data_IF_445269074985
#
_entry.id   IF_445269074985
#
_cell.length_a   1.000
_cell.length_b   1.000
_cell.length_c   1.000
_cell.angle_alpha   90.00
_cell.angle_beta   90.00
_cell.angle_gamma   90.00
#
_symmetry.space_group_name_H-M   'P 1'
#
loop_
_entity.id
_entity.type
_entity.pdbx_description
1 polymer ?
#
# COMPACT_ATOMS: atom_id res chain seq x y z
N UNK A 1 -28.40 6.91 33.06
CA UNK A 1 -29.63 6.29 33.15
C UNK A 1 -29.23 5.03 33.79
N UNK A 2 -29.67 4.19 35.08
CA UNK A 2 -29.63 2.96 35.33
C UNK A 2 -30.14 2.00 34.96
N UNK A 3 -30.30 1.21 34.21
CA UNK A 3 -31.30 0.49 34.12
C UNK A 3 -32.47 -0.07 34.89
N UNK A 4 -33.49 -0.44 34.45
CA UNK A 4 -34.74 -0.60 35.78
C UNK A 4 -33.99 -1.97 36.68
N UNK A 5 -34.02 -2.06 37.61
CA UNK A 5 -33.95 -2.76 38.76
C UNK A 5 -35.35 -4.28 37.89
N UNK A 6 -34.98 -5.28 37.48
CA UNK A 6 -35.55 -6.19 36.66
C UNK A 6 -36.65 -6.97 38.06
N UNK A 7 -37.71 -6.34 37.72
CA UNK A 7 -38.45 -6.31 39.30
C UNK A 7 -39.51 -7.64 39.32
N UNK A 8 -38.72 -8.73 38.24
CA UNK A 8 -39.79 -10.20 38.18
C UNK A 8 -39.38 -10.74 39.42
N UNK A 9 -38.96 -10.59 40.42
CA UNK A 9 -39.14 -10.96 41.62
C UNK A 9 -40.30 -11.78 42.66
N UNK A 10 -41.46 -12.42 42.13
CA UNK A 10 -42.35 -12.35 42.52
C UNK A 10 -42.33 -12.90 43.68
N UNK A 11 -42.71 -11.68 44.96
CA UNK A 11 -42.78 -11.99 46.29
C UNK A 11 -43.82 -13.71 46.69
N UNK A 12 -42.69 -14.37 47.58
CA UNK A 12 -43.09 -16.05 47.80
C UNK A 12 -44.10 -15.71 49.06
N UNK A 13 -45.04 -15.36 49.56
CA UNK A 13 -45.81 -15.37 50.59
C UNK A 13 -46.11 -16.93 51.43
N UNK A 14 -46.28 -17.12 52.55
CA UNK A 14 -46.66 -18.21 53.39
C UNK A 14 -48.52 -18.03 53.34
N UNK A 15 -49.35 -19.16 53.69
CA UNK A 15 -50.58 -19.42 54.12
C UNK A 15 -51.24 -17.86 54.84
N UNK A 16 -50.23 -17.56 55.33
CA UNK A 16 -50.25 -16.22 56.58
C UNK A 16 -50.13 -14.86 56.11
N UNK A 17 -49.73 -15.03 54.99
CA UNK A 17 -49.19 -13.74 54.15
C UNK A 17 -47.48 -13.47 54.25
N UNK A 18 -46.99 -14.14 55.01
CA UNK A 18 -45.69 -13.85 55.53
C UNK A 18 -44.66 -14.16 54.69
N UNK A 19 -43.82 -13.09 54.37
CA UNK A 19 -42.44 -13.21 53.45
C UNK A 19 -41.44 -14.44 53.56
N UNK A 20 -41.25 -15.20 52.84
CA UNK A 20 -40.53 -16.19 52.23
C UNK A 20 -38.95 -15.60 52.42
N UNK A 21 -38.03 -16.44 53.05
CA UNK A 21 -36.89 -15.83 52.59
C UNK A 21 -36.23 -16.73 51.47
N UNK A 22 -35.95 -16.23 50.55
CA UNK A 22 -35.40 -16.53 49.09
C UNK A 22 -33.82 -15.92 49.01
N UNK A 23 -33.14 -16.95 48.24
CA UNK A 23 -32.04 -16.80 47.43
C UNK A 23 -32.05 -15.77 46.54
N UNK A 24 -31.14 -14.82 46.93
CA UNK A 24 -31.35 -13.51 45.69
C UNK A 24 -30.02 -14.18 44.55
N UNK A 25 -30.33 -13.96 43.26
CA UNK A 25 -30.08 -14.52 41.94
C UNK A 25 -29.04 -13.65 41.80
N UNK A 26 -28.14 -13.84 41.24
CA UNK A 26 -26.59 -13.36 40.78
C UNK A 26 -27.09 -12.81 39.49
N UNK A 27 -27.40 -11.49 38.83
CA UNK A 27 -27.45 -11.03 37.71
C UNK A 27 -26.44 -11.18 36.31
N UNK A 28 -25.10 -11.58 37.33
CA UNK A 28 -23.98 -12.04 36.09
C UNK A 28 -24.38 -13.70 36.07
N UNK A 29 -24.84 -13.97 36.66
CA UNK A 29 -25.13 -15.33 36.21
C UNK A 29 -26.20 -16.02 35.16
N UNK A 30 -27.12 -14.71 35.31
CA UNK A 30 -28.66 -15.03 34.97
C UNK A 30 -28.21 -14.41 33.24
N UNK A 31 -27.08 -13.72 32.98
CA UNK A 31 -27.52 -12.67 31.99
C UNK A 31 -25.99 -13.87 30.99
N UNK A 32 -26.08 -14.72 30.26
CA UNK A 32 -24.94 -15.27 29.15
C UNK A 32 -23.85 -13.82 28.79
N UNK A 33 -24.82 -12.91 27.81
CA UNK A 33 -24.46 -11.42 27.51
C UNK A 33 -23.77 -10.70 28.23
N UNK A 34 -23.90 -10.51 29.63
CA UNK A 34 -23.00 -9.69 30.81
C UNK A 34 -21.67 -11.03 31.10
N UNK A 35 -21.71 -12.28 31.35
CA UNK A 35 -20.39 -12.80 31.09
C UNK A 35 -19.61 -12.98 30.14
N UNK A 36 -20.15 -12.97 28.76
CA UNK A 36 -19.29 -12.44 27.26
C UNK A 36 -18.70 -11.19 27.71
N UNK A 37 -19.41 -9.83 27.46
CA UNK A 37 -19.10 -8.88 28.32
C UNK A 37 -17.65 -8.72 29.07
N UNK A 38 -18.25 -9.18 30.44
CA UNK A 38 -16.83 -9.82 31.56
C UNK A 38 -15.75 -10.26 30.62
N UNK A 39 -15.93 -11.04 29.76
CA UNK A 39 -15.14 -12.14 29.40
C UNK A 39 -13.74 -11.21 28.49
N UNK A 40 -14.85 -10.22 27.47
CA UNK A 40 -14.20 -9.76 26.56
C UNK A 40 -13.49 -8.37 27.05
N UNK A 41 -13.94 -7.86 28.45
CA UNK A 41 -13.34 -6.34 28.97
C UNK A 41 -11.76 -7.30 29.07
N UNK A 42 -11.87 -8.31 29.85
CA UNK A 42 -10.67 -8.40 31.11
C UNK A 42 -9.64 -9.42 29.86
N UNK A 43 -10.09 -9.41 28.44
CA UNK A 43 -9.35 -9.97 27.45
C UNK A 43 -8.88 -8.94 26.86
N UNK A 44 -9.17 -7.66 26.98
CA UNK A 44 -8.76 -6.34 26.15
C UNK A 44 -8.41 -5.79 26.80
N UNK A 45 -8.14 -5.57 28.58
CA UNK A 45 -7.48 -5.59 29.59
C UNK A 45 -6.10 -5.91 29.64
N UNK A 46 -6.08 -7.68 29.47
CA UNK A 46 -5.06 -8.29 29.32
C UNK A 46 -4.27 -8.04 27.77
N UNK A 47 -4.65 -7.71 27.05
CA UNK A 47 -4.27 -7.98 25.80
C UNK A 47 -3.47 -6.07 25.58
N UNK A 48 -4.09 -5.13 26.38
CA UNK A 48 -3.91 -3.42 26.41
C UNK A 48 -4.75 -3.34 25.12
N UNK A 49 -5.42 -3.43 24.96
CA UNK A 49 -6.13 -2.81 24.19
C UNK A 49 -7.93 -2.09 24.66
N UNK A 50 -7.23 -0.93 24.80
CA UNK A 50 -8.38 0.34 25.71
C UNK A 50 -9.24 0.62 24.61
N UNK A 51 -10.59 0.39 25.11
CA UNK A 51 -12.04 0.06 24.29
C UNK A 51 -12.45 1.24 24.54
N UNK A 52 -11.98 2.21 25.17
CA UNK A 52 -12.84 3.90 25.87
C UNK A 52 -12.71 4.92 24.72
N UNK A 53 -11.55 4.52 24.03
CA UNK A 53 -10.34 5.86 22.90
C UNK A 53 -10.21 5.42 21.92
N UNK A 54 -10.62 4.16 20.89
CA UNK A 54 -10.40 3.09 20.05
C UNK A 54 -11.31 4.62 19.25
N UNK A 55 -10.99 4.85 17.71
CA UNK A 55 -11.52 5.20 16.31
C UNK A 55 -12.47 3.93 16.27
N UNK A 56 -13.63 4.41 15.91
CA UNK A 56 -14.46 3.22 15.37
C UNK A 56 -13.79 2.13 14.18
N UNK A 57 -14.36 0.94 14.47
CA UNK A 57 -13.66 -0.04 12.67
C UNK A 57 -14.27 0.96 11.42
N UNK A 58 -15.08 1.71 11.37
CA UNK A 58 -15.69 2.81 10.26
C UNK A 58 -14.63 3.61 10.32
N UNK A 59 -13.93 4.50 11.21
CA UNK A 59 -13.32 5.54 11.29
C UNK A 59 -11.45 5.18 10.82
N UNK A 60 -11.24 3.65 11.57
CA UNK A 60 -10.06 3.11 11.10
C UNK A 60 -10.10 2.68 9.46
N UNK A 61 -11.01 2.29 8.80
CA UNK A 61 -11.33 1.46 7.86
C UNK A 61 -11.08 2.85 6.62
N UNK A 62 -11.55 4.13 7.24
CA UNK A 62 -11.85 5.12 5.61
C UNK A 62 -10.26 5.99 6.22
N UNK A 63 -9.34 6.08 7.15
CA UNK A 63 -8.24 6.28 7.37
C UNK A 63 -7.03 5.48 6.44
N UNK A 64 -7.24 4.05 6.71
CA UNK A 64 -7.04 3.29 6.37
C UNK A 64 -6.84 3.53 4.39
N UNK A 65 -8.15 3.64 3.76
CA UNK A 65 -8.58 4.05 2.40
C UNK A 65 -7.76 5.01 1.90
N UNK A 66 -7.74 6.27 2.99
CA UNK A 66 -7.06 7.76 2.63
C UNK A 66 -5.60 7.30 2.81
N UNK A 67 -4.82 6.60 3.72
CA UNK A 67 -3.11 6.34 3.61
C UNK A 67 -3.32 5.57 2.19
N UNK A 68 -4.22 4.66 1.71
CA UNK A 68 -3.67 3.87 0.14
C UNK A 68 -3.80 4.79 -0.73
N UNK A 69 -4.89 5.88 -0.79
CA UNK A 69 -4.90 6.87 -1.88
C UNK A 69 -3.58 7.62 -1.57
N UNK A 70 -3.06 8.46 -0.66
CA UNK A 70 -1.89 8.73 -0.68
C UNK A 70 -0.75 8.68 -1.28
N UNK A 71 -0.95 6.72 -0.78
CA UNK A 71 0.51 5.67 -1.36
C UNK A 71 0.80 5.85 -2.44
N UNK A 72 -0.80 5.55 -3.10
CA UNK A 72 -0.81 5.25 -4.79
C UNK A 72 -0.71 6.45 -5.31
N UNK A 73 -0.99 7.82 -5.08
CA UNK A 73 -0.82 8.82 -5.35
C UNK A 73 0.63 9.57 -5.53
N UNK A 74 1.35 8.69 -4.03
CA UNK A 74 2.79 9.10 -4.60
C UNK A 74 3.51 7.92 -5.19
N UNK A 75 3.41 7.00 -5.32
CA UNK A 75 3.60 6.52 -5.97
C UNK A 75 4.05 6.53 -7.71
N UNK A 76 2.17 6.87 -8.57
CA UNK A 76 2.46 7.40 -9.59
C UNK A 76 3.29 8.59 -9.41
N UNK A 77 3.54 9.72 -8.96
CA UNK A 77 4.08 10.84 -9.47
C UNK A 77 5.63 10.53 -9.02
N UNK A 78 6.12 9.26 -8.21
CA UNK A 78 7.67 8.98 -8.43
C UNK A 78 7.89 8.40 -9.65
N UNK A 79 6.92 7.94 -10.26
CA UNK A 79 6.87 6.76 -11.60
C UNK A 79 7.06 8.14 -12.62
N UNK A 80 6.01 8.61 -12.85
CA UNK A 80 6.42 9.83 -13.48
C UNK A 80 7.51 10.72 -13.58
N UNK A 81 8.16 10.96 -12.41
CA UNK A 81 9.65 11.67 -12.40
C UNK A 81 10.56 10.78 -12.43
N UNK A 82 10.22 9.87 -12.68
CA UNK A 82 11.47 8.56 -13.19
C UNK A 82 11.60 9.07 -14.53
N UNK A 83 10.04 8.96 -15.55
CA UNK A 83 10.29 8.83 -16.93
C UNK A 83 10.40 10.12 -17.70
N UNK A 84 10.43 11.14 -16.82
CA UNK A 84 10.76 12.60 -17.15
C UNK A 84 11.97 12.49 -16.72
N UNK A 85 12.76 12.07 -15.79
CA UNK A 85 14.13 12.13 -15.79
C UNK A 85 15.08 11.52 -16.94
N UNK A 86 14.36 10.30 -17.37
CA UNK A 86 14.98 9.05 -18.62
C UNK A 86 14.88 10.01 -19.70
N UNK A 87 13.69 10.48 -20.00
CA UNK A 87 13.70 11.28 -21.00
C UNK A 87 14.47 12.31 -21.50
N UNK A 88 14.29 13.26 -20.46
CA UNK A 88 15.84 14.22 -20.47
C UNK A 88 16.85 13.87 -20.53
N UNK A 89 17.25 12.69 -19.69
CA UNK A 89 19.14 12.21 -20.11
C UNK A 89 19.00 11.74 -21.24
N UNK A 90 17.94 11.09 -22.08
CA UNK A 90 18.11 10.51 -23.59
C UNK A 90 18.37 11.54 -23.98
N UNK A 91 17.56 12.59 -24.60
CA UNK A 91 17.45 13.82 -25.40
C UNK A 91 18.92 14.59 -24.89
N UNK A 92 19.42 14.53 -23.79
CA UNK A 92 20.93 15.61 -23.49
C UNK A 92 22.25 14.59 -24.48
N UNK A 93 22.14 12.98 -24.28
CA UNK A 93 22.64 12.28 -24.93
C UNK A 93 22.67 12.37 -26.68
N UNK A 94 21.56 12.46 -26.99
CA UNK A 94 21.40 12.89 -28.73
C UNK A 94 21.66 14.00 -28.94
N UNK A 95 21.63 15.01 -28.62
CA UNK A 95 22.25 16.10 -28.30
C UNK A 95 23.74 16.00 -28.42
N UNK A 96 24.11 15.95 -27.51
CA UNK A 96 25.66 15.77 -27.97
C UNK A 96 26.37 14.62 -28.97
N UNK A 97 25.33 13.66 -29.20
CA UNK A 97 25.96 13.07 -29.96
C UNK A 97 25.83 13.17 -31.55
N UNK A 98 24.75 14.09 -31.72
CA UNK A 98 24.68 14.79 -32.97
C UNK A 98 25.97 16.33 -32.79
N UNK A 99 25.93 16.89 -32.01
CA UNK A 99 27.21 17.91 -32.07
C UNK A 99 28.66 17.21 -32.12
N UNK A 100 28.94 16.05 -31.46
CA UNK A 100 30.09 14.87 -31.98
C UNK A 100 30.05 15.00 -33.86
N UNK A 101 29.13 14.07 -33.89
CA UNK A 101 28.86 14.27 -35.61
C UNK A 101 29.31 15.39 -36.37
N UNK A 102 28.64 16.74 -36.06
CA UNK A 102 29.02 17.59 -36.60
C UNK A 102 30.35 18.14 -36.56
N UNK A 103 30.79 18.10 -35.35
CA UNK A 103 32.07 18.14 -35.61
C UNK A 103 33.19 17.38 -36.31
N UNK A 104 32.86 16.14 -36.28
CA UNK A 104 33.76 15.25 -37.36
C UNK A 104 33.30 15.70 -38.75
N UNK A 105 31.87 15.84 -38.94
CA UNK A 105 32.18 16.58 -40.20
C UNK A 105 32.51 17.99 -40.82
N UNK A 106 32.77 18.73 -40.36
CA UNK A 106 33.48 19.94 -40.36
C UNK A 106 35.30 19.94 -40.09
N UNK A 107 35.42 19.12 -39.89
CA UNK A 107 37.25 18.54 -39.27
C UNK A 107 38.09 17.91 -40.44
N UNK A 108 37.41 18.11 -41.32
CA UNK A 108 38.56 17.86 -42.91
C UNK A 108 38.75 15.98 -42.17
N UNK A 109 38.32 15.03 -43.03
CA UNK A 109 39.04 13.45 -43.46
C UNK A 109 38.05 12.56 -44.34
N UNK A 110 38.45 12.80 -45.53
CA UNK A 110 37.53 12.24 -46.98
C UNK A 110 37.70 11.15 -46.55
N UNK A 111 36.70 10.34 -47.00
CA UNK A 111 36.40 8.58 -47.53
C UNK A 111 35.47 8.93 -48.77
N UNK A 112 36.13 9.01 -50.01
CA UNK A 112 35.43 8.99 -51.39
C UNK A 112 34.40 7.97 -51.69
N UNK A 113 33.75 8.30 -52.02
CA UNK A 113 32.38 6.95 -52.93
C UNK A 113 31.44 7.45 -53.80
N UNK A 114 31.78 7.79 -54.74
CA UNK A 114 30.72 7.77 -56.16
C UNK A 114 30.65 6.37 -56.43
N UNK A 115 29.75 5.63 -56.17
CA UNK A 115 29.29 4.86 -57.04
C UNK A 115 27.67 4.28 -56.44
N UNK A 116 26.82 3.78 -56.93
CA UNK A 116 25.59 2.65 -57.49
C UNK A 116 25.91 1.65 -56.54
N UNK A 117 25.06 1.32 -55.01
CA UNK A 117 24.45 -0.12 -54.80
C UNK A 117 23.98 0.48 -53.62
N UNK A 118 22.33 0.20 -53.38
CA UNK A 118 21.52 0.51 -51.95
C UNK A 118 21.90 -0.34 -50.83
N UNK A 119 22.81 -1.69 -50.90
CA UNK A 119 22.75 -2.25 -49.85
C UNK A 119 23.81 -2.53 -49.03
N UNK A 120 25.25 -1.92 -49.47
CA UNK A 120 26.32 -1.09 -48.60
C UNK A 120 26.86 0.44 -47.73
N UNK A 121 25.69 0.28 -46.57
CA UNK A 121 25.87 1.34 -45.85
C UNK A 121 26.95 1.05 -44.86
N UNK A 122 27.84 1.15 -44.57
CA UNK A 122 28.85 0.90 -43.57
C UNK A 122 27.57 1.15 -42.39
N UNK A 123 27.44 0.07 -41.66
CA UNK A 123 26.51 -0.36 -40.49
C UNK A 123 27.55 1.17 -39.31
N UNK A 124 27.03 1.95 -38.79
CA UNK A 124 27.19 2.85 -37.70
C UNK A 124 28.21 1.73 -36.43
N UNK A 125 29.73 1.60 -36.60
CA UNK A 125 30.48 1.51 -35.62
C UNK A 125 30.06 1.29 -34.44
N UNK A 126 29.51 1.89 -33.28
CA UNK A 126 28.58 2.31 -32.16
C UNK A 126 27.56 1.28 -32.34
N UNK A 127 26.87 1.37 -33.28
CA UNK A 127 25.47 0.50 -33.03
C UNK A 127 25.98 -1.36 -33.11
N UNK A 128 26.82 -1.21 -33.70
CA UNK A 128 27.68 -2.71 -34.11
C UNK A 128 28.02 -3.28 -32.50
N UNK A 129 28.49 -2.25 -32.10
CA UNK A 129 29.50 -2.83 -30.73
C UNK A 129 28.31 -2.49 -29.09
N UNK A 130 27.00 -1.81 -29.59
CA UNK A 130 25.60 -1.71 -28.28
C UNK A 130 25.30 -3.36 -28.90
N UNK A 131 24.84 -3.87 -30.04
CA UNK A 131 24.75 -5.44 -30.19
C UNK A 131 25.58 -6.26 -30.20
N UNK A 132 26.51 -5.81 -30.02
CA UNK A 132 27.72 -7.18 -29.36
C UNK A 132 27.35 -7.32 -27.74
N UNK A 133 27.78 -6.11 -27.12
CA UNK A 133 27.45 -6.40 -25.67
C UNK A 133 25.87 -6.41 -25.73
N UNK A 134 24.88 -6.44 -26.02
CA UNK A 134 23.48 -6.66 -25.91
C UNK A 134 23.54 -8.41 -25.87
N UNK A 135 23.97 -8.69 -27.02
CA UNK A 135 24.31 -10.33 -27.44
C UNK A 135 24.80 -10.99 -26.28
N UNK A 136 26.38 -10.48 -26.00
CA UNK A 136 27.10 -11.26 -24.15
C UNK A 136 26.34 -10.94 -23.12
N UNK A 137 25.38 -9.88 -22.99
CA UNK A 137 24.51 -10.30 -21.55
C UNK A 137 23.16 -10.81 -21.87
N UNK A 138 22.31 -11.35 -23.15
CA UNK A 138 21.47 -12.34 -23.17
C UNK A 138 21.99 -13.84 -22.86
N UNK A 139 23.25 -13.99 -23.33
CA UNK A 139 23.61 -15.65 -23.35
C UNK A 139 24.22 -15.91 -21.86
N UNK A 140 24.46 -15.11 -21.03
CA UNK A 140 24.33 -15.09 -19.46
C UNK A 140 23.59 -15.69 -18.92
N UNK A 141 22.48 -15.88 -18.89
CA UNK A 141 20.90 -16.04 -18.17
C UNK A 141 20.64 -17.48 -18.63
#
# INVERSE_FOLDING_TARGET
MMPPINANQSVITDSQGLILPKKLVNPVLESMDRQNLHRELMFNQKMGKSVLNQKSELQRALEKQKERQVLAAQNLAKQQQAEQTIANELGRVIMQRAQRLEQQKAGGGGGTGTGTDPTSGSINPEYLNARAKLRATVDTK
#
